data_IF_731978875838
#
_entry.id   IF_731978875838
#
_cell.length_a   1.000
_cell.length_b   1.000
_cell.length_c   1.000
_cell.angle_alpha   90.00
_cell.angle_beta   90.00
_cell.angle_gamma   90.00
#
_symmetry.space_group_name_H-M   'P 1'
#
loop_
_entity.id
_entity.type
_entity.pdbx_description
1 polymer ?
#
# COMPACT_ATOMS: atom_id res chain seq x y z
N UNK A 1 16.06 25.26 46.14
CA UNK A 1 16.01 24.67 47.57
C UNK A 1 16.64 23.10 47.24
N UNK A 2 18.13 22.95 48.77
CA UNK A 2 18.51 21.94 48.46
C UNK A 2 18.76 20.40 47.30
N UNK A 3 20.49 20.53 47.05
CA UNK A 3 21.67 20.56 47.65
C UNK A 3 20.99 18.89 48.66
N UNK A 4 21.93 17.28 48.41
CA UNK A 4 22.30 16.92 48.99
C UNK A 4 23.07 16.35 48.16
N UNK A 5 24.79 16.11 47.96
CA UNK A 5 25.78 15.76 49.11
C UNK A 5 25.78 15.01 50.04
N UNK A 6 26.26 13.80 49.61
CA UNK A 6 26.95 12.73 50.57
C UNK A 6 28.24 12.56 50.18
N UNK A 7 29.62 12.74 50.59
CA UNK A 7 30.89 12.54 50.26
C UNK A 7 30.95 11.46 51.34
N UNK A 8 32.27 10.67 51.11
CA UNK A 8 33.15 10.05 52.12
C UNK A 8 32.99 8.63 52.44
N UNK A 9 34.33 7.60 52.81
CA UNK A 9 35.10 8.33 52.35
C UNK A 9 36.30 6.76 52.37
N UNK A 10 37.44 6.74 52.46
CA UNK A 10 38.48 5.77 52.22
C UNK A 10 39.21 5.20 51.05
N UNK A 11 40.82 5.25 50.98
CA UNK A 11 41.89 5.28 51.79
C UNK A 11 42.28 3.84 51.65
N UNK A 12 43.55 3.10 51.70
CA UNK A 12 44.25 2.40 52.10
C UNK A 12 45.76 2.18 51.10
N UNK A 13 46.70 3.14 51.43
CA UNK A 13 47.61 2.41 51.78
C UNK A 13 48.60 1.05 50.61
N UNK A 14 49.63 1.64 50.20
CA UNK A 14 50.58 0.99 50.02
C UNK A 14 50.79 -0.41 50.87
N UNK A 15 51.54 -1.22 49.54
CA UNK A 15 52.03 -2.41 50.56
C UNK A 15 53.64 -2.59 49.26
N UNK A 16 54.45 -1.95 49.45
CA UNK A 16 56.40 -2.09 49.23
C UNK A 16 56.59 -3.17 50.02
N UNK A 17 56.96 -4.71 49.03
CA UNK A 17 57.30 -5.83 49.68
C UNK A 17 58.81 -5.77 49.31
N UNK A 18 59.69 -5.12 49.79
CA UNK A 18 60.88 -5.39 49.70
C UNK A 18 61.39 -6.97 50.62
N UNK A 19 61.72 -7.83 49.58
CA UNK A 19 63.29 -8.66 50.43
C UNK A 19 63.01 -10.06 49.69
N UNK A 20 63.86 -10.55 48.56
CA UNK A 20 65.13 -10.89 49.20
C UNK A 20 66.28 -11.09 48.55
N UNK A 21 67.46 -10.44 48.98
CA UNK A 21 68.79 -10.89 48.21
C UNK A 21 68.98 -12.21 47.94
N UNK A 22 69.27 -12.61 47.13
CA UNK A 22 69.49 -14.00 46.20
C UNK A 22 70.64 -13.64 45.52
N UNK A 23 71.84 -13.56 45.77
CA UNK A 23 73.61 -14.33 45.85
C UNK A 23 74.01 -13.91 44.07
N UNK A 24 74.60 -12.96 44.23
CA UNK A 24 76.12 -12.75 43.14
C UNK A 24 76.60 -14.16 43.37
N UNK A 25 76.28 -14.67 41.60
CA UNK A 25 77.54 -15.30 41.40
C UNK A 25 78.27 -14.81 39.87
N UNK A 26 79.51 -14.32 39.84
CA UNK A 26 80.27 -14.23 38.79
C UNK A 26 80.30 -15.01 37.73
N UNK A 27 79.88 -14.98 36.42
CA UNK A 27 79.46 -15.94 35.64
C UNK A 27 79.65 -15.07 34.13
N UNK A 28 80.36 -15.26 33.27
CA UNK A 28 80.45 -14.95 32.17
C UNK A 28 80.27 -13.48 31.62
N UNK A 29 80.88 -12.58 31.44
CA UNK A 29 80.86 -11.69 29.95
C UNK A 29 80.92 -12.96 29.15
N UNK A 30 79.83 -13.03 28.55
CA UNK A 30 80.12 -13.55 26.94
C UNK A 30 78.51 -12.15 26.28
N UNK A 31 79.64 -11.61 25.17
CA UNK A 31 79.03 -10.64 24.37
C UNK A 31 77.75 -10.43 24.14
N UNK A 32 76.98 -9.66 24.27
CA UNK A 32 75.71 -9.68 23.30
C UNK A 32 75.89 -9.85 21.91
N UNK A 33 76.63 -10.38 21.21
CA UNK A 33 76.60 -10.86 19.20
C UNK A 33 74.92 -11.36 19.69
N UNK A 34 74.28 -10.33 19.55
CA UNK A 34 72.78 -11.22 18.40
C UNK A 34 73.10 -11.97 18.23
N UNK A 35 72.64 -13.47 18.23
CA UNK A 35 73.40 -14.56 17.48
C UNK A 35 72.64 -14.67 16.03
N UNK A 36 73.32 -14.61 14.96
CA UNK A 36 72.39 -14.50 13.82
C UNK A 36 70.83 -15.47 13.50
N UNK A 37 71.39 -17.00 14.41
CA UNK A 37 69.71 -17.43 15.37
C UNK A 37 68.73 -16.70 15.37
N UNK A 38 69.15 -15.75 16.35
CA UNK A 38 68.40 -15.07 17.17
C UNK A 38 67.53 -14.01 15.89
N UNK A 39 68.17 -13.46 15.28
CA UNK A 39 67.98 -12.30 14.05
C UNK A 39 66.85 -13.23 13.43
N UNK A 40 67.37 -14.76 12.95
CA UNK A 40 66.75 -15.48 12.65
C UNK A 40 65.20 -15.88 12.37
N UNK A 41 65.67 -16.17 14.12
CA UNK A 41 63.95 -16.65 14.47
C UNK A 41 62.98 -15.47 14.46
N UNK A 42 63.26 -14.25 14.96
CA UNK A 42 62.50 -13.22 15.06
C UNK A 42 61.91 -12.94 13.64
N UNK A 43 62.82 -12.96 12.18
CA UNK A 43 62.46 -13.14 10.99
C UNK A 43 61.37 -13.50 10.64
N UNK A 44 61.85 -15.03 11.37
CA UNK A 44 60.18 -15.96 10.50
C UNK A 44 59.33 -16.06 11.46
N UNK A 45 59.00 -15.21 12.99
CA UNK A 45 58.08 -15.18 13.60
C UNK A 45 57.48 -13.79 12.51
N UNK A 46 58.04 -13.04 12.10
CA UNK A 46 57.31 -11.66 11.38
C UNK A 46 56.98 -12.25 10.16
N UNK A 47 57.28 -13.32 9.68
CA UNK A 47 56.90 -13.75 7.93
C UNK A 47 55.59 -14.15 8.44
N UNK A 48 55.73 -15.60 9.44
CA UNK A 48 54.54 -16.22 9.89
C UNK A 48 53.38 -15.26 9.92
N UNK A 49 53.48 -14.36 10.58
CA UNK A 49 52.80 -13.48 11.65
C UNK A 49 52.26 -12.04 10.27
N UNK A 50 53.10 -12.07 9.05
CA UNK A 50 52.46 -11.19 8.38
C UNK A 50 51.88 -12.47 6.76
N UNK A 51 52.25 -13.58 7.28
CA UNK A 51 51.36 -14.28 6.27
C UNK A 51 50.31 -15.15 6.54
N UNK A 52 50.00 -14.75 8.00
CA UNK A 52 49.05 -15.05 8.96
C UNK A 52 47.81 -13.73 9.08
N UNK A 53 48.53 -12.67 8.77
CA UNK A 53 47.38 -11.21 8.25
C UNK A 53 47.44 -11.30 7.15
N UNK A 54 48.63 -11.69 6.34
CA UNK A 54 47.67 -11.29 4.55
C UNK A 54 46.43 -12.58 4.29
N UNK A 55 46.48 -13.51 5.06
CA UNK A 55 45.65 -14.68 4.96
C UNK A 55 44.16 -14.43 5.39
N UNK A 56 44.40 -13.76 6.51
CA UNK A 56 43.16 -12.94 7.25
C UNK A 56 42.47 -11.96 6.32
N UNK A 57 43.35 -11.03 5.74
CA UNK A 57 43.04 -10.24 4.50
C UNK A 57 42.40 -10.51 3.95
N UNK A 58 42.72 -11.88 3.37
CA UNK A 58 42.51 -12.27 1.94
C UNK A 58 41.51 -13.36 2.30
N UNK A 59 40.62 -13.25 3.21
CA UNK A 59 39.99 -14.40 3.26
C UNK A 59 38.71 -13.89 3.85
N UNK A 60 39.00 -12.20 4.21
CA UNK A 60 37.96 -11.34 4.76
C UNK A 60 37.04 -10.96 3.67
N UNK A 61 35.85 -11.56 3.50
CA UNK A 61 34.66 -11.27 2.10
C UNK A 61 34.02 -9.95 3.09
N UNK A 62 34.20 -9.27 1.96
CA UNK A 62 33.20 -7.69 2.63
C UNK A 62 31.83 -8.18 2.50
N UNK A 63 31.31 -7.43 3.65
CA UNK A 63 30.00 -8.22 4.23
C UNK A 63 28.99 -7.24 3.03
N UNK A 64 28.02 -8.32 2.15
CA UNK A 64 27.17 -7.82 1.26
C UNK A 64 25.91 -7.05 2.56
N UNK A 65 25.75 -5.57 1.96
CA UNK A 65 24.47 -5.40 2.98
C UNK A 65 23.31 -5.82 2.75
N UNK A 66 22.27 -6.38 3.43
CA UNK A 66 21.14 -7.00 3.33
C UNK A 66 20.26 -6.02 2.13
N UNK A 67 19.83 -7.16 1.86
CA UNK A 67 19.02 -6.58 0.71
C UNK A 67 17.93 -5.94 1.75
N UNK A 68 17.48 -4.91 1.14
CA UNK A 68 16.13 -3.94 1.24
C UNK A 68 14.66 -5.00 0.73
N UNK A 69 14.50 -4.90 1.76
CA UNK A 69 12.92 -6.10 2.21
C UNK A 69 11.83 -4.90 1.45
N UNK A 70 11.14 -5.17 0.99
CA UNK A 70 9.73 -4.40 0.60
C UNK A 70 8.58 -4.66 1.81
N UNK A 71 8.21 -3.38 2.52
CA UNK A 71 7.70 -3.64 3.41
C UNK A 71 6.22 -3.69 3.60
N UNK A 72 5.66 -3.59 2.26
CA UNK A 72 4.45 -4.15 1.61
C UNK A 72 4.13 -5.42 0.73
N UNK A 73 5.24 -6.22 0.58
CA UNK A 73 5.24 -7.59 0.05
C UNK A 73 4.23 -8.45 0.64
N UNK A 74 3.97 -8.05 1.72
CA UNK A 74 2.88 -8.84 2.76
C UNK A 74 1.37 -7.87 2.72
N UNK A 75 1.63 -6.94 2.32
CA UNK A 75 0.54 -5.63 2.48
C UNK A 75 -1.18 -6.27 1.60
N UNK A 76 -1.91 -7.10 2.77
CA UNK A 76 -3.02 -7.54 2.19
C UNK A 76 -3.17 -6.09 0.86
N UNK A 77 -4.17 -6.32 -0.75
CA UNK A 77 -4.85 -5.97 -1.55
C UNK A 77 -5.79 -5.30 -0.27
N UNK A 78 -5.80 -3.81 -0.12
CA UNK A 78 -6.38 -3.25 1.03
C UNK A 78 -7.63 -3.80 1.66
N UNK A 79 -8.89 -4.08 0.55
CA UNK A 79 -10.07 -4.17 0.57
C UNK A 79 -10.42 -5.22 -0.88
N UNK A 80 -11.54 -5.74 -0.45
CA UNK A 80 -12.53 -6.53 -1.87
C UNK A 80 -13.96 -5.02 -2.20
N UNK A 81 -13.39 -5.02 -3.60
CA UNK A 81 -14.69 -4.04 -4.69
C UNK A 81 -16.20 -5.05 -4.05
N UNK A 82 -15.83 -6.18 -3.92
CA UNK A 82 -17.10 -7.05 -4.46
C UNK A 82 -17.70 -7.02 -3.60
N UNK A 83 -17.30 -6.97 -1.96
CA UNK A 83 -17.69 -6.42 -0.97
C UNK A 83 -18.48 -4.90 -0.34
N UNK A 84 -18.08 -3.73 -1.19
CA UNK A 84 -18.44 -2.86 -0.72
C UNK A 84 -19.92 -3.14 -1.06
N UNK A 85 -20.41 -2.70 0.53
CA UNK A 85 -21.67 -2.80 1.02
C UNK A 85 -22.70 -1.45 1.59
N UNK A 86 -24.31 -1.49 2.06
CA UNK A 86 -24.81 0.10 2.39
C UNK A 86 -23.58 0.25 4.15
N UNK A 87 -23.52 1.64 3.97
CA UNK A 87 -22.83 1.22 5.24
C UNK A 87 -20.88 1.78 5.37
N UNK A 88 -20.60 1.22 4.44
CA UNK A 88 -18.83 1.11 4.04
C UNK A 88 -19.11 2.66 3.74
N UNK A 89 -17.71 3.25 4.31
CA UNK A 89 -17.29 4.19 4.07
C UNK A 89 -16.11 4.33 2.97
N UNK A 90 -16.48 4.84 1.69
CA UNK A 90 -15.58 4.93 0.80
C UNK A 90 -15.20 6.85 0.85
N UNK A 91 -13.45 6.65 0.88
CA UNK A 91 -12.81 7.53 0.58
C UNK A 91 -12.13 7.86 -0.83
N UNK A 92 -12.47 9.16 -1.62
CA UNK A 92 -12.67 9.59 -2.88
C UNK A 92 -11.86 11.10 -3.37
N UNK A 93 -10.83 11.22 -3.58
CA UNK A 93 -10.17 12.56 -4.16
C UNK A 93 -9.87 12.94 -2.58
N UNK A 94 -10.16 12.44 -1.41
CA UNK A 94 -9.73 13.31 -0.31
C UNK A 94 -11.27 13.66 0.50
N UNK A 95 -11.97 12.97 -0.18
CA UNK A 95 -13.36 13.01 0.60
C UNK A 95 -14.40 12.01 1.02
N UNK A 96 -14.64 11.91 2.10
CA UNK A 96 -15.23 10.64 2.66
C UNK A 96 -16.45 10.93 2.05
N UNK A 97 -17.40 9.45 1.53
CA UNK A 97 -18.41 9.33 1.21
C UNK A 97 -19.46 7.67 2.10
N UNK A 98 -20.53 8.28 2.51
CA UNK A 98 -20.76 6.92 3.15
C UNK A 98 -21.98 6.26 1.90
N UNK A 99 -21.68 4.52 2.00
CA UNK A 99 -22.27 3.92 0.84
C UNK A 99 -24.06 3.78 1.48
N UNK A 100 -24.78 4.49 0.94
CA UNK A 100 -26.10 4.41 1.27
C UNK A 100 -27.46 4.00 0.92
N UNK A 101 -26.81 2.72 -0.40
CA UNK A 101 -27.21 2.17 -1.00
C UNK A 101 -26.76 1.41 -2.07
N UNK A 102 -27.05 -0.01 -2.32
CA UNK A 102 -26.56 -0.97 -3.38
C UNK A 102 -27.54 -1.44 -4.06
N UNK A 103 -27.45 -1.37 -5.46
CA UNK A 103 -28.22 -1.90 -6.37
C UNK A 103 -27.35 -2.71 -7.24
N UNK A 104 -27.71 -4.37 -6.82
CA UNK A 104 -27.06 -5.52 -7.63
C UNK A 104 -27.97 -5.61 -8.70
N UNK A 105 -27.40 -5.58 -10.30
CA UNK A 105 -27.81 -5.83 -11.17
C UNK A 105 -27.05 -6.96 -11.82
N UNK A 106 -28.20 -7.54 -13.40
CA UNK A 106 -28.04 -8.93 -13.23
C UNK A 106 -28.52 -8.93 -14.81
N UNK A 107 -27.77 -9.35 -15.83
CA UNK A 107 -28.21 -9.51 -17.17
C UNK A 107 -27.62 -10.43 -17.26
N UNK A 108 -28.73 -11.71 -17.67
CA UNK A 108 -28.63 -13.49 -18.07
C UNK A 108 -27.04 -14.19 -17.36
N UNK A 109 -27.12 -13.43 -16.41
CA UNK A 109 -26.69 -14.09 -15.15
C UNK A 109 -24.62 -13.53 -14.97
N UNK A 110 -24.90 -12.23 -16.24
CA UNK A 110 -23.67 -10.80 -16.09
C UNK A 110 -24.11 -10.11 -14.53
N UNK A 111 -23.37 -10.02 -13.86
CA UNK A 111 -23.35 -9.24 -12.64
C UNK A 111 -22.37 -8.02 -12.39
N UNK A 112 -23.00 -7.09 -12.33
CA UNK A 112 -22.43 -5.30 -11.65
C UNK A 112 -23.25 -4.77 -10.71
N UNK A 113 -22.27 -4.35 -9.63
CA UNK A 113 -23.07 -3.36 -8.53
C UNK A 113 -22.62 -1.91 -8.54
N UNK A 114 -24.14 -1.24 -8.19
CA UNK A 114 -23.60 0.32 -8.26
C UNK A 114 -24.18 0.48 -6.91
N UNK A 115 -23.56 1.42 -5.96
CA UNK A 115 -23.05 1.80 -4.96
C UNK A 115 -23.23 3.86 -5.03
N UNK A 116 -24.68 3.29 -3.97
CA UNK A 116 -24.70 5.26 -3.81
C UNK A 116 -24.04 5.86 -3.05
N UNK A 117 -22.83 6.63 -3.52
CA UNK A 117 -22.15 7.41 -2.37
C UNK A 117 -22.52 8.84 -1.96
N UNK A 118 -22.33 8.93 -0.85
CA UNK A 118 -23.12 10.36 -0.42
C UNK A 118 -22.21 11.05 0.79
N UNK A 119 -21.81 12.22 0.01
CA UNK A 119 -20.74 12.90 0.97
C UNK A 119 -20.76 14.60 0.97
N UNK A 120 -20.01 15.15 1.18
CA UNK A 120 -20.25 16.52 1.05
C UNK A 120 -19.98 17.28 -0.07
N UNK A 121 -19.47 16.79 -1.13
CA UNK A 121 -19.46 17.50 -2.42
C UNK A 121 -21.17 16.41 -3.38
N UNK A 122 -21.98 16.24 -2.65
CA UNK A 122 -22.83 15.74 -3.40
C UNK A 122 -22.43 14.45 -3.47
N UNK A 123 -23.98 13.43 -4.47
CA UNK A 123 -24.30 12.32 -4.35
C UNK A 123 -23.54 11.68 -5.90
N UNK A 124 -22.81 10.40 -5.66
CA UNK A 124 -22.32 9.77 -6.54
C UNK A 124 -23.15 8.21 -6.67
N UNK A 125 -22.72 7.26 -7.93
CA UNK A 125 -22.58 5.92 -8.25
C UNK A 125 -21.37 6.00 -8.26
N UNK A 126 -21.32 4.66 -7.62
CA UNK A 126 -19.78 3.55 -8.14
C UNK A 126 -20.12 2.02 -9.01
N UNK A 127 -19.73 2.15 -10.06
CA UNK A 127 -20.05 0.70 -10.67
C UNK A 127 -19.10 0.08 -10.10
N UNK A 128 -19.34 -1.29 -10.03
CA UNK A 128 -18.18 -2.19 -9.79
C UNK A 128 -18.44 -3.58 -10.70
N UNK A 129 -17.98 -3.79 -11.48
CA UNK A 129 -18.48 -5.12 -11.89
C UNK A 129 -16.79 -6.01 -12.44
N UNK A 130 -16.89 -7.71 -12.89
CA UNK A 130 -16.24 -8.32 -13.85
C UNK A 130 -16.39 -8.37 -15.30
N UNK A 131 -15.60 -7.55 -16.35
CA UNK A 131 -15.51 -7.50 -17.25
C UNK A 131 -14.65 -8.91 -17.96
N UNK A 132 -15.11 -9.28 -18.22
CA UNK A 132 -13.84 -11.14 -19.26
C UNK A 132 -12.95 -11.20 -17.92
N UNK A 133 -12.83 -11.09 -16.51
CA UNK A 133 -12.39 -11.49 -15.51
C UNK A 133 -11.31 -10.62 -14.88
N UNK A 134 -11.45 -9.10 -15.65
CA UNK A 134 -10.71 -7.88 -15.25
C UNK A 134 -12.13 -7.39 -14.53
N UNK A 135 -11.21 -6.92 -13.37
CA UNK A 135 -11.97 -5.37 -12.67
C UNK A 135 -12.24 -4.47 -13.30
N UNK A 136 -13.72 -4.12 -13.15
CA UNK A 136 -13.87 -2.42 -13.95
C UNK A 136 -14.67 -1.53 -12.66
N UNK A 137 -14.51 -0.52 -12.53
CA UNK A 137 -14.98 -0.12 -11.29
C UNK A 137 -15.37 2.00 -12.13
N UNK A 138 -16.31 2.31 -11.95
CA UNK A 138 -16.51 3.65 -12.67
C UNK A 138 -17.44 4.61 -11.92
N UNK A 139 -16.86 5.64 -11.70
CA UNK A 139 -17.30 6.92 -10.70
C UNK A 139 -18.24 7.87 -11.77
N UNK A 140 -20.10 7.87 -11.32
CA UNK A 140 -20.66 8.07 -12.23
C UNK A 140 -21.69 8.89 -11.31
N UNK A 141 -21.53 10.68 -12.04
CA UNK A 141 -22.36 11.90 -11.69
C UNK A 141 -23.83 12.15 -12.31
N UNK A 142 -24.64 11.87 -11.76
CA UNK A 142 -26.26 12.22 -12.13
C UNK A 142 -26.03 13.77 -13.10
N UNK A 143 -26.40 13.73 -14.19
CA UNK A 143 -26.85 15.07 -15.12
C UNK A 143 -28.45 15.42 -15.01
N UNK A 144 -28.68 16.40 -14.26
CA UNK A 144 -30.17 16.80 -13.93
C UNK A 144 -30.15 17.86 -14.98
N UNK A 145 -31.56 17.22 -15.81
CA UNK A 145 -32.56 18.56 -17.17
C UNK A 145 -31.59 18.37 -18.29
N UNK A 146 -30.78 17.36 -18.50
CA UNK A 146 -30.79 17.39 -19.89
C UNK A 146 -31.15 17.04 -20.89
N UNK A 147 -33.06 16.85 -21.08
CA UNK A 147 -33.65 15.89 -21.73
C UNK A 147 -33.34 15.36 -22.75
N UNK A 148 -32.19 14.55 -22.45
CA UNK A 148 -31.44 13.68 -23.54
C UNK A 148 -31.91 12.24 -23.49
N UNK A 149 -31.98 11.39 -24.42
CA UNK A 149 -32.75 10.16 -25.17
C UNK A 149 -31.68 9.67 -25.26
N UNK A 150 -31.05 8.02 -25.49
CA UNK A 150 -29.76 7.14 -26.29
C UNK A 150 -30.70 7.03 -27.43
N UNK A 151 -30.27 8.12 -28.17
CA UNK A 151 -30.29 7.95 -29.41
C UNK A 151 -28.66 8.37 -30.77
N UNK A 152 -28.81 7.51 -31.51
CA UNK A 152 -27.37 7.93 -32.38
C UNK A 152 -26.49 8.79 -31.44
N UNK A 153 -25.47 9.35 -31.73
CA UNK A 153 -24.37 9.87 -31.85
C UNK A 153 -25.31 11.05 -30.50
N UNK A 154 -24.82 11.48 -29.58
CA UNK A 154 -25.13 12.45 -28.26
C UNK A 154 -24.05 13.18 -27.98
N UNK A 155 -24.70 14.13 -27.89
CA UNK A 155 -23.78 15.75 -27.66
C UNK A 155 -23.75 16.00 -26.27
N UNK A 156 -23.03 16.02 -25.32
CA UNK A 156 -23.24 16.77 -24.10
C UNK A 156 -21.88 17.43 -24.27
N UNK A 157 -21.68 18.48 -23.21
CA UNK A 157 -20.77 19.57 -22.98
C UNK A 157 -19.78 19.38 -23.93
N UNK A 158 -20.12 20.20 -25.19
CA UNK A 158 -18.97 20.02 -26.56
C UNK A 158 -18.35 18.76 -26.77
N UNK A 159 -18.66 17.81 -25.99
CA UNK A 159 -18.06 16.07 -26.35
C UNK A 159 -19.51 15.23 -27.64
N UNK A 160 -18.94 14.04 -28.32
CA UNK A 160 -19.47 13.17 -28.62
C UNK A 160 -19.27 12.32 -28.45
N UNK A 161 -20.61 11.24 -28.01
CA UNK A 161 -20.25 10.05 -27.39
C UNK A 161 -21.22 9.30 -27.95
N UNK A 162 -20.83 7.95 -28.67
CA UNK A 162 -21.33 7.33 -29.47
C UNK A 162 -21.29 6.17 -28.49
N UNK A 163 -22.69 5.28 -29.00
CA UNK A 163 -23.05 4.10 -28.17
C UNK A 163 -22.42 2.91 -28.19
N UNK A 164 -22.18 2.51 -27.42
CA UNK A 164 -21.41 0.92 -27.14
C UNK A 164 -22.50 -0.09 -26.79
N UNK A 165 -23.45 -0.09 -25.93
CA UNK A 165 -24.13 -1.41 -25.37
C UNK A 165 -25.06 -0.20 -25.13
N UNK A 166 -26.78 -1.22 -25.33
CA UNK A 166 -27.82 -1.10 -24.53
C UNK A 166 -28.39 -2.80 -24.59
N UNK A 167 -29.18 -2.49 -23.22
CA UNK A 167 -29.65 -4.06 -22.62
C UNK A 167 -30.58 -3.43 -21.65
N UNK A 168 -30.90 -4.25 -20.78
CA UNK A 168 -31.90 -4.63 -19.80
C UNK A 168 -31.74 -5.81 -19.00
N UNK A 169 -31.14 -5.35 -17.85
CA UNK A 169 -31.21 -5.91 -16.37
C UNK A 169 -32.72 -5.99 -15.75
N UNK A 170 -32.11 -7.09 -14.61
CA UNK A 170 -33.35 -6.95 -13.35
C UNK A 170 -32.41 -6.47 -12.58
N UNK A 171 -32.56 -6.21 -11.14
CA UNK A 171 -31.93 -4.86 -10.41
C UNK A 171 -32.99 -5.99 -8.71
N UNK A 172 -32.06 -5.60 -7.74
CA UNK A 172 -32.32 -5.86 -6.63
C UNK A 172 -31.40 -4.66 -5.96
N UNK A 173 -32.25 -3.93 -5.11
CA UNK A 173 -32.20 -2.76 -4.24
C UNK A 173 -31.87 -3.22 -2.72
N UNK A 174 -30.63 -2.40 -1.97
CA UNK A 174 -30.44 -2.35 -0.44
C UNK A 174 -30.68 -0.98 -0.10
N UNK A 175 -30.83 -0.42 1.14
CA UNK A 175 -30.30 0.98 1.81
C UNK A 175 -31.66 2.26 0.95
N UNK A 176 -30.93 3.22 0.90
CA UNK A 176 -31.28 4.20 0.51
C UNK A 176 -31.08 4.06 -1.55
N UNK A 177 -31.80 3.62 -2.30
CA UNK A 177 -30.96 3.96 -3.32
C UNK A 177 -32.40 4.78 -4.32
N UNK A 178 -33.55 5.09 -3.81
CA UNK A 178 -34.01 5.55 -4.70
C UNK A 178 -35.65 5.01 -5.65
N UNK A 179 -34.87 3.66 -5.82
CA UNK A 179 -35.26 3.13 -6.78
C UNK A 179 -36.83 2.09 -5.57
N UNK A 180 -37.23 0.91 -6.69
CA UNK A 180 -37.84 0.25 -5.76
C UNK A 180 -37.07 -1.02 -5.50
N UNK A 181 -37.33 -1.76 -4.33
CA UNK A 181 -37.20 -2.94 -3.67
C UNK A 181 -36.10 -3.78 -4.97
N UNK A 182 -36.85 -4.12 -5.90
CA UNK A 182 -36.56 -4.86 -7.03
C UNK A 182 -37.32 -4.63 -8.33
N UNK A 183 -36.88 -4.78 -9.61
CA UNK A 183 -37.51 -4.44 -10.32
C UNK A 183 -36.34 -4.70 -11.96
N UNK A 184 -37.12 -3.99 -13.28
CA UNK A 184 -36.12 -4.15 -14.52
C UNK A 184 -35.35 -2.56 -14.63
N UNK A 185 -34.41 -2.61 -15.31
CA UNK A 185 -33.49 -1.16 -15.37
C UNK A 185 -33.11 -1.45 -17.38
N UNK A 186 -33.75 -0.99 -18.15
CA UNK A 186 -33.28 -0.33 -19.30
C UNK A 186 -32.13 0.60 -19.17
N UNK A 187 -30.85 -0.08 -19.95
CA UNK A 187 -29.36 0.93 -19.73
C UNK A 187 -29.09 1.07 -21.51
N UNK A 188 -28.68 2.31 -21.31
CA UNK A 188 -27.34 2.65 -22.60
C UNK A 188 -26.24 3.32 -22.23
N UNK A 189 -25.21 2.21 -22.62
CA UNK A 189 -23.96 3.06 -22.15
C UNK A 189 -23.25 3.47 -23.11
N UNK A 190 -22.47 4.79 -23.41
CA UNK A 190 -21.98 5.92 -24.09
C UNK A 190 -20.93 6.01 -23.83
N UNK A 191 -19.38 6.29 -25.05
CA UNK A 191 -18.19 6.85 -24.73
C UNK A 191 -17.46 7.92 -25.34
N UNK A 192 -17.14 8.63 -25.49
CA UNK A 192 -15.99 9.71 -26.51
C UNK A 192 -15.61 8.64 -26.72
N UNK A 193 -14.78 9.09 -28.36
CA UNK A 193 -13.73 7.98 -29.26
C UNK A 193 -12.84 7.43 -28.40
N UNK A 194 -11.66 8.73 -27.74
CA UNK A 194 -10.70 8.41 -26.75
C UNK A 194 -11.30 7.62 -25.38
N UNK A 195 -12.28 7.33 -25.54
CA UNK A 195 -12.62 6.71 -24.06
C UNK A 195 -12.57 6.92 -22.48
N UNK A 196 -12.29 8.56 -22.84
CA UNK A 196 -12.10 9.59 -21.44
C UNK A 196 -13.07 9.97 -20.46
N UNK A 197 -14.58 10.03 -21.48
CA UNK A 197 -15.83 10.68 -21.34
C UNK A 197 -16.66 9.37 -21.37
N UNK A 198 -17.55 9.15 -19.97
CA UNK A 198 -18.43 7.75 -20.75
C UNK A 198 -19.53 9.15 -20.20
N UNK A 199 -21.04 8.48 -20.84
CA UNK A 199 -21.91 8.70 -20.42
C UNK A 199 -22.97 7.65 -20.42
N UNK A 200 -23.73 7.49 -19.59
CA UNK A 200 -24.87 6.42 -18.99
C UNK A 200 -26.47 7.53 -19.35
N UNK A 201 -27.17 6.05 -19.91
CA UNK A 201 -28.51 6.18 -19.63
C UNK A 201 -29.29 5.38 -18.98
N UNK A 202 -30.16 5.45 -17.91
CA UNK A 202 -30.79 4.28 -17.08
C UNK A 202 -32.32 4.73 -17.11
N UNK A 203 -33.38 3.77 -17.33
CA UNK A 203 -34.43 3.68 -17.11
C UNK A 203 -35.15 2.40 -16.24
N UNK A 204 -35.33 3.14 -14.95
CA UNK A 204 -35.86 2.05 -13.95
C UNK A 204 -37.40 1.82 -14.12
N UNK A 205 -38.50 1.89 -14.83
CA UNK A 205 -39.75 1.64 -15.34
C UNK A 205 -39.87 1.69 -16.72
N UNK A 206 -40.46 1.43 -17.83
CA UNK A 206 -40.93 1.61 -18.22
C UNK A 206 -41.24 3.04 -18.69
N UNK A 207 -42.55 3.15 -18.08
CA UNK A 207 -43.03 4.83 -17.80
C UNK A 207 -41.93 5.75 -16.93
N UNK A 208 -41.27 5.54 -16.60
CA UNK A 208 -39.92 6.60 -16.30
C UNK A 208 -39.38 7.11 -17.38
N UNK A 209 -39.05 8.34 -17.16
CA UNK A 209 -37.63 9.66 -17.90
C UNK A 209 -36.44 8.56 -17.84
N UNK A 210 -36.26 8.93 -18.60
CA UNK A 210 -34.21 8.28 -18.92
C UNK A 210 -33.59 9.50 -17.66
N UNK A 211 -32.59 8.59 -16.89
CA UNK A 211 -31.63 9.61 -16.01
C UNK A 211 -30.16 9.42 -17.13
N UNK A 212 -29.30 10.46 -17.11
CA UNK A 212 -28.01 10.55 -17.58
C UNK A 212 -27.82 11.10 -16.56
N UNK A 213 -26.09 9.81 -16.30
CA UNK A 213 -24.66 10.40 -15.83
C UNK A 213 -23.70 10.05 -16.54
N UNK A 214 -22.71 11.51 -16.43
CA UNK A 214 -20.94 11.38 -16.77
C UNK A 214 -20.48 10.43 -16.04
N UNK A 215 -19.73 10.11 -16.58
CA UNK A 215 -18.57 8.84 -15.66
C UNK A 215 -17.31 9.16 -16.10
N UNK A 216 -16.29 8.80 -15.39
CA UNK A 216 -14.87 8.20 -15.50
C UNK A 216 -14.59 6.90 -15.06
N UNK A 217 -13.63 5.82 -15.51
CA UNK A 217 -12.77 5.08 -14.56
C UNK A 217 -12.09 5.67 -13.32
N UNK A 218 -12.25 4.52 -12.34
CA UNK A 218 -11.47 4.43 -11.21
C UNK A 218 -10.83 3.43 -11.08
N UNK A 219 -9.56 3.57 -10.77
CA UNK A 219 -8.84 2.41 -10.38
C UNK A 219 -8.74 2.08 -8.43
N UNK A 220 -8.76 0.88 -8.09
CA UNK A 220 -8.88 0.78 -6.58
C UNK A 220 -7.84 1.53 -5.86
N UNK A 221 -6.63 2.09 -6.79
CA UNK A 221 -5.64 2.83 -5.95
C UNK A 221 -6.25 3.97 -5.69
N UNK A 222 -7.09 4.90 -6.29
CA UNK A 222 -8.01 6.08 -6.17
C UNK A 222 -9.11 5.89 -4.65
N UNK A 223 -9.26 4.72 -4.38
CA UNK A 223 -9.90 4.84 -3.32
C UNK A 223 -9.51 3.84 -2.15
N UNK A 224 -10.07 4.84 -1.11
CA UNK A 224 -10.24 3.44 0.27
C UNK A 224 -11.34 3.14 1.22
N UNK A 225 -11.81 2.23 1.48
CA UNK A 225 -12.81 1.64 1.59
C UNK A 225 -12.17 1.06 3.00
N UNK A 226 -13.42 1.61 3.96
CA UNK A 226 -14.01 1.10 5.38
C UNK A 226 -14.96 0.24 5.54
N UNK A 227 -15.14 -0.76 5.31
CA UNK A 227 -15.85 -1.91 5.79
C UNK A 227 -16.54 -1.38 6.90
N UNK A 228 -18.04 -0.92 7.00
CA UNK A 228 -18.89 -1.19 8.07
C UNK A 228 -19.15 -2.27 9.04
N UNK A 229 -18.27 -3.36 8.87
CA UNK A 229 -18.75 -4.71 9.67
C UNK A 229 -19.58 -5.28 9.41
N UNK A 230 -20.09 -6.75 9.80
CA UNK A 230 -21.28 -6.92 9.67
C UNK A 230 -22.43 -6.40 10.01
N UNK A 231 -23.27 -6.58 9.11
CA UNK A 231 -24.97 -6.15 9.40
C UNK A 231 -26.00 -6.34 10.39
N UNK A 232 -25.85 -5.78 11.73
CA UNK A 232 -26.10 -6.15 12.94
C UNK A 232 -28.26 -6.35 12.98
#
# INVERSE_FOLDING_TARGET
MRRHQRDHPADRTVGFRSSRAGRVTPGNTADPGCSMTEVLLVLLIVAVVAVAIVVVIRTRKPATPPARVDPLADYPEVWDPFRIGVGDIITYAGIDHVVRGTLTLDEEGYRWYEHLLDGSTGRRWLTVENDEGELEMTLWMRREATGLEPNGDVILDDRVYRQLEHGTARFTAEGTTGTAPAGTMDYADYATADRTGLLAFERWSRAGSWEVSTGRAVTRSELTVIHAGPAQ
#
